data_IF_501544633786
#
_entry.id   IF_501544633786
#
_cell.length_a   1.000
_cell.length_b   1.000
_cell.length_c   1.000
_cell.angle_alpha   90.00
_cell.angle_beta   90.00
_cell.angle_gamma   90.00
#
_symmetry.space_group_name_H-M   'P 1'
#
loop_
_entity.id
_entity.type
_entity.pdbx_description
1 polymer ?
#
# COMPACT_ATOMS: atom_id res chain seq x y z
N UNK A 1 25.57 6.71 -39.75
CA UNK A 1 25.58 6.52 -37.95
C UNK A 1 24.16 6.85 -37.84
N UNK A 2 23.39 6.47 -37.64
CA UNK A 2 21.81 7.02 -36.93
C UNK A 2 21.36 5.72 -36.22
N UNK A 3 21.73 5.51 -35.02
CA UNK A 3 21.37 4.23 -34.49
C UNK A 3 21.43 4.23 -33.16
N UNK A 4 22.20 5.22 -32.09
CA UNK A 4 22.50 4.97 -31.07
C UNK A 4 21.36 6.37 -29.86
N UNK A 5 20.79 6.59 -30.32
CA UNK A 5 19.16 7.87 -29.77
C UNK A 5 18.33 6.65 -29.33
N UNK A 6 17.66 5.47 -29.51
CA UNK A 6 16.77 5.03 -29.19
C UNK A 6 16.85 4.29 -27.88
N UNK A 7 18.27 3.64 -27.44
CA UNK A 7 18.43 2.61 -26.37
C UNK A 7 18.88 3.29 -24.37
N UNK A 8 18.41 4.68 -25.01
CA UNK A 8 18.44 5.66 -23.58
C UNK A 8 17.12 5.81 -23.06
N UNK A 9 16.23 5.61 -23.55
CA UNK A 9 14.53 5.78 -23.47
C UNK A 9 13.90 4.44 -22.53
N UNK A 10 14.02 3.31 -23.11
CA UNK A 10 13.88 2.36 -22.43
C UNK A 10 14.19 2.25 -21.35
N UNK A 11 15.90 1.97 -20.77
CA UNK A 11 16.47 2.13 -19.79
C UNK A 11 15.36 2.63 -18.87
N UNK A 12 15.32 4.48 -18.84
CA UNK A 12 14.34 4.76 -18.09
C UNK A 12 12.93 4.31 -17.08
N UNK A 13 12.19 3.63 -18.42
CA UNK A 13 10.91 2.95 -17.95
C UNK A 13 11.20 1.83 -16.92
N UNK A 14 12.44 0.86 -17.23
CA UNK A 14 12.22 -0.15 -16.24
C UNK A 14 12.58 -0.01 -15.18
N UNK A 15 13.40 1.51 -14.78
CA UNK A 15 13.58 1.66 -13.36
C UNK A 15 12.19 1.99 -12.14
N UNK A 16 11.05 2.66 -13.05
CA UNK A 16 9.87 2.15 -12.13
C UNK A 16 9.23 1.21 -11.79
N UNK A 17 9.10 0.24 -12.68
CA UNK A 17 8.43 -1.40 -12.28
C UNK A 17 9.25 -2.11 -11.52
N UNK A 18 10.99 -1.89 -11.38
CA UNK A 18 11.52 -2.58 -10.13
C UNK A 18 11.38 -2.18 -8.84
N UNK A 19 10.60 -0.90 -8.50
CA UNK A 19 10.99 0.03 -7.50
C UNK A 19 10.15 0.03 -5.86
N UNK A 20 9.00 -1.13 -6.13
CA UNK A 20 8.01 -1.27 -5.15
C UNK A 20 8.59 -1.77 -4.18
N UNK A 21 10.26 -1.59 -3.66
CA UNK A 21 10.37 -1.94 -2.47
C UNK A 21 10.34 -1.26 -1.48
N UNK A 22 10.12 -0.03 -1.78
CA UNK A 22 9.82 1.16 -0.76
C UNK A 22 9.56 0.60 0.78
N UNK A 23 8.70 0.09 0.71
CA UNK A 23 7.33 -0.70 1.58
C UNK A 23 8.20 -1.94 2.40
N UNK A 24 9.12 -1.96 2.35
CA UNK A 24 10.08 -3.14 2.59
C UNK A 24 11.28 -2.60 3.83
N UNK A 25 11.62 -0.99 3.90
CA UNK A 25 12.35 -0.40 4.44
C UNK A 25 11.46 0.25 5.84
N UNK A 26 12.16 0.73 7.28
CA UNK A 26 11.38 0.91 8.21
C UNK A 26 10.73 2.22 7.68
N UNK A 27 9.71 2.64 8.25
CA UNK A 27 8.68 3.78 7.26
C UNK A 27 8.82 4.99 8.45
N UNK A 28 8.94 5.79 8.28
CA UNK A 28 8.45 7.08 9.33
C UNK A 28 7.39 7.01 10.56
N UNK A 29 6.71 6.62 10.42
CA UNK A 29 5.17 5.91 11.06
C UNK A 29 6.08 4.88 12.22
N UNK A 30 6.73 3.63 12.19
CA UNK A 30 7.42 2.69 13.14
C UNK A 30 8.09 3.34 14.19
N UNK A 31 8.62 4.20 13.78
CA UNK A 31 9.71 5.21 14.96
C UNK A 31 8.64 6.03 15.59
N UNK A 32 7.18 6.55 15.35
CA UNK A 32 6.46 7.19 15.38
C UNK A 32 5.78 6.82 17.29
N UNK A 33 6.47 8.51 18.03
CA UNK A 33 6.25 8.86 19.29
C UNK A 33 4.94 8.57 19.46
N UNK A 34 4.45 7.91 20.55
CA UNK A 34 2.71 7.46 20.99
C UNK A 34 2.38 8.61 21.61
N UNK A 35 1.40 9.27 21.43
CA UNK A 35 0.36 10.40 22.11
C UNK A 35 0.20 10.00 24.08
N UNK A 36 0.87 10.35 24.95
CA UNK A 36 0.89 10.25 26.30
C UNK A 36 -0.51 10.56 26.84
N UNK A 37 -0.84 9.48 27.54
CA UNK A 37 -2.26 8.90 27.82
C UNK A 37 -2.57 10.54 28.50
N UNK A 38 -3.73 11.30 28.28
CA UNK A 38 -4.32 12.28 28.85
C UNK A 38 -5.20 11.86 30.52
N UNK A 39 -4.34 12.82 31.74
CA UNK A 39 -5.07 12.53 32.63
C UNK A 39 -5.85 13.29 33.12
N UNK A 40 -6.84 13.12 33.70
CA UNK A 40 -7.30 14.08 34.33
C UNK A 40 -7.13 15.28 35.61
N UNK A 41 -7.47 16.46 35.59
CA UNK A 41 -6.65 17.10 36.73
C UNK A 41 -7.30 16.90 38.20
N UNK A 42 -7.49 17.27 39.47
CA UNK A 42 -7.96 16.79 40.50
C UNK A 42 -9.24 17.83 39.96
N UNK A 43 -10.45 16.55 40.49
CA UNK A 43 -11.69 17.15 40.59
C UNK A 43 -12.61 17.32 39.20
N UNK A 44 -11.81 17.22 38.16
CA UNK A 44 -12.58 16.98 36.86
C UNK A 44 -12.42 15.67 36.38
N UNK A 45 -13.51 15.07 35.92
CA UNK A 45 -13.46 14.17 35.01
C UNK A 45 -13.24 14.06 33.53
N UNK A 46 -12.71 13.30 32.63
CA UNK A 46 -12.73 13.43 31.49
C UNK A 46 -14.03 12.99 30.61
N UNK A 47 -14.50 13.49 29.90
CA UNK A 47 -15.51 12.94 29.42
C UNK A 47 -15.36 11.48 28.04
N UNK A 48 -15.79 10.09 28.58
CA UNK A 48 -15.87 9.55 27.23
C UNK A 48 -16.79 9.76 26.88
N UNK A 49 -16.79 9.53 25.59
CA UNK A 49 -17.52 10.01 23.81
C UNK A 49 -17.37 8.27 23.50
N UNK A 50 -18.59 8.28 23.72
CA UNK A 50 -19.22 6.86 22.87
C UNK A 50 -18.57 6.28 21.49
N UNK A 51 -18.52 7.06 20.38
CA UNK A 51 -17.71 7.03 18.97
C UNK A 51 -16.31 7.86 18.90
N UNK A 52 -15.57 7.99 20.05
CA UNK A 52 -14.16 7.78 20.40
C UNK A 52 -13.46 6.64 19.96
N UNK A 53 -12.23 6.76 18.98
CA UNK A 53 -11.06 5.74 18.17
C UNK A 53 -10.69 5.43 19.62
N UNK A 54 -10.30 4.29 19.57
CA UNK A 54 -9.69 3.70 21.04
C UNK A 54 -8.46 2.90 20.12
N UNK A 55 -6.82 3.19 20.44
CA UNK A 55 -6.19 3.02 20.07
C UNK A 55 -5.82 1.16 20.44
N UNK A 56 -5.73 0.41 19.60
CA UNK A 56 -5.46 -1.08 20.80
C UNK A 56 -4.16 -0.68 21.02
N UNK A 57 -3.87 -2.50 22.14
CA UNK A 57 -2.66 -2.98 22.82
C UNK A 57 -1.99 -3.01 21.86
N UNK A 58 -0.55 -1.95 21.56
CA UNK A 58 0.59 -2.48 20.64
C UNK A 58 0.48 -4.27 20.45
N UNK A 59 0.92 -4.63 19.14
CA UNK A 59 1.39 -6.41 19.04
C UNK A 59 2.16 -6.56 19.34
N UNK A 60 2.52 -7.60 20.25
CA UNK A 60 4.00 -8.23 20.20
C UNK A 60 5.61 -7.99 18.72
N UNK A 61 4.47 -8.69 17.65
CA UNK A 61 5.42 -8.13 16.72
C UNK A 61 4.93 -7.59 15.37
N UNK A 62 5.34 -6.24 15.33
CA UNK A 62 5.10 -5.36 14.75
C UNK A 62 5.11 -6.17 12.84
N UNK A 63 4.08 -5.17 12.34
CA UNK A 63 3.38 -5.65 11.00
C UNK A 63 4.11 -4.59 10.15
N UNK A 64 5.00 -5.40 8.96
CA UNK A 64 5.98 -4.51 8.04
C UNK A 64 5.25 -4.00 6.89
N UNK A 65 4.86 -2.56 6.98
CA UNK A 65 4.43 -2.26 5.54
C UNK A 65 4.57 -2.92 4.28
N UNK A 66 5.12 -3.84 3.97
CA UNK A 66 5.73 -4.52 3.01
C UNK A 66 6.14 -5.79 2.89
N UNK A 67 5.62 -6.56 2.41
CA UNK A 67 6.13 -8.09 2.66
C UNK A 67 6.68 -9.07 1.22
N UNK A 68 7.64 -10.11 1.12
CA UNK A 68 7.86 -10.89 0.14
C UNK A 68 6.94 -11.51 0.07
N UNK A 69 6.09 -11.88 -1.34
CA UNK A 69 4.95 -13.03 -1.45
C UNK A 69 5.50 -13.33 -3.17
N UNK A 70 5.27 -14.78 -2.81
CA UNK A 70 5.13 -15.69 -4.35
C UNK A 70 3.97 -15.21 -5.38
N UNK A 71 4.27 -14.66 -6.34
CA UNK A 71 3.09 -15.06 -7.15
C UNK A 71 2.90 -15.61 -8.14
N UNK A 72 1.45 -16.20 -9.00
CA UNK A 72 1.00 -16.78 -9.68
C UNK A 72 2.00 -17.84 -10.46
N UNK A 73 3.51 -16.73 -10.80
CA UNK A 73 4.13 -17.74 -11.72
C UNK A 73 5.09 -18.03 -10.87
N UNK A 74 5.35 -18.11 -9.72
CA UNK A 74 6.19 -19.27 -8.47
C UNK A 74 7.32 -17.26 -8.62
N UNK A 75 7.30 -16.37 -9.18
CA UNK A 75 8.35 -15.55 -9.01
C UNK A 75 8.12 -14.49 -7.61
N UNK A 76 9.29 -14.34 -6.54
CA UNK A 76 9.27 -13.12 -5.81
C UNK A 76 8.73 -11.83 -6.15
N UNK A 77 7.70 -11.57 -5.28
CA UNK A 77 6.76 -10.18 -5.57
C UNK A 77 6.63 -9.58 -4.33
N UNK A 78 6.60 -8.12 -4.50
CA UNK A 78 6.52 -7.36 -3.02
C UNK A 78 4.97 -7.03 -3.06
N UNK A 79 4.98 -7.05 -1.97
CA UNK A 79 2.85 -6.75 -1.34
C UNK A 79 3.12 -5.98 -0.79
N UNK A 80 3.27 -4.66 -1.10
CA UNK A 80 2.59 -3.50 0.36
C UNK A 80 1.11 -2.97 0.27
N UNK A 81 1.12 -2.80 1.70
CA UNK A 81 -0.30 -2.68 2.27
C UNK A 81 -1.09 -1.45 1.83
N UNK A 82 -0.26 -0.67 1.01
CA UNK A 82 -0.85 0.88 0.19
C UNK A 82 -1.42 0.56 -1.11
N UNK A 83 -0.48 -0.99 -1.90
CA UNK A 83 -0.73 -0.95 -3.03
C UNK A 83 -2.38 -1.62 -3.43
N UNK A 84 -2.94 -1.40 -4.36
CA UNK A 84 -4.09 -2.13 -3.90
C UNK A 84 -4.28 -3.26 -4.67
N UNK A 85 -5.58 -4.23 -4.47
CA UNK A 85 -4.64 -5.53 -4.93
C UNK A 85 -5.29 -5.46 -6.76
N UNK A 86 -4.60 -6.37 -7.29
CA UNK A 86 -4.42 -6.45 -8.29
C UNK A 86 -6.26 -6.57 -9.05
N UNK A 87 -6.76 -5.95 -9.56
CA UNK A 87 -8.09 -6.45 -10.42
C UNK A 87 -7.77 -7.46 -11.22
N UNK A 88 -8.70 -8.92 -11.72
CA UNK A 88 -8.86 -9.98 -11.84
C UNK A 88 -9.02 -9.60 -12.90
N UNK A 89 -8.28 -10.27 -14.23
CA UNK A 89 -8.37 -10.16 -15.92
C UNK A 89 -10.35 -10.22 -16.09
N UNK A 90 -10.68 -9.60 -16.99
CA UNK A 90 -12.22 -9.89 -17.31
C UNK A 90 -12.23 -11.28 -17.81
N UNK A 91 -12.95 -12.17 -17.18
CA UNK A 91 -13.41 -13.57 -17.60
C UNK A 91 -13.88 -13.19 -18.74
N UNK A 92 -13.97 -13.72 -20.20
CA UNK A 92 -13.94 -13.07 -21.53
C UNK A 92 -15.84 -13.48 -21.50
N UNK A 93 -16.73 -12.81 -20.75
CA UNK A 93 -17.94 -12.39 -21.00
C UNK A 93 -18.17 -11.38 -22.33
N UNK A 94 -17.75 -11.55 -23.12
CA UNK A 94 -18.12 -10.48 -24.55
C UNK A 94 -19.27 -9.60 -23.58
N UNK A 95 -19.31 -8.16 -22.66
CA UNK A 95 -20.26 -7.50 -22.38
C UNK A 95 -20.71 -7.01 -23.95
N UNK A 96 -21.60 -7.37 -25.04
CA UNK A 96 -22.35 -6.97 -26.35
C UNK A 96 -22.76 -5.67 -26.05
N UNK A 97 -21.98 -4.49 -26.20
CA UNK A 97 -22.48 -3.14 -26.25
C UNK A 97 -23.68 -3.03 -27.12
N UNK A 98 -24.83 -2.88 -26.52
CA UNK A 98 -26.03 -2.83 -27.37
C UNK A 98 -25.94 -2.00 -28.69
N UNK A 99 -25.80 -2.09 -30.14
CA UNK A 99 -25.44 -0.77 -30.75
C UNK A 99 -26.55 0.05 -30.96
N UNK A 100 -26.38 1.36 -30.30
CA UNK A 100 -27.73 2.31 -30.41
C UNK A 100 -27.65 2.48 -32.50
N UNK A 101 -29.19 2.05 -32.65
CA UNK A 101 -29.61 2.27 -33.76
C UNK A 101 -29.94 4.09 -33.95
N UNK A 102 -29.05 4.66 -34.40
CA UNK A 102 -29.99 6.36 -34.84
C UNK A 102 -30.13 5.70 -36.67
#
# INVERSE_FOLDING_TARGET
>A
MKGFLVTGMVLALSACAANNRYCLGNQPYDDAVSVPILHPADGLQMPHVAGAFVVPPPVKDGVPFGKQTKGADGKSTIACLDQPPAIPAPQGDSISVPTRHD
#
